data_IF_449644433257
#
_entry.id   IF_449644433257
#
_cell.length_a   1.000
_cell.length_b   1.000
_cell.length_c   1.000
_cell.angle_alpha   90.00
_cell.angle_beta   90.00
_cell.angle_gamma   90.00
#
_symmetry.space_group_name_H-M   'P 1'
#
loop_
_entity.id
_entity.type
_entity.pdbx_description
1 polymer ?
#
# COMPACT_ATOMS: atom_id res chain seq x y z
N UNK A 1 12.94 25.90 -4.79
CA UNK A 1 13.52 24.62 -4.64
C UNK A 1 13.00 23.86 -5.00
N UNK A 2 12.57 22.95 -5.98
CA UNK A 2 11.57 21.79 -6.28
C UNK A 2 12.46 20.70 -6.31
N UNK A 3 12.30 20.07 -5.16
CA UNK A 3 13.28 18.49 -5.20
C UNK A 3 12.10 17.91 -5.80
N UNK A 4 12.45 17.68 -6.99
CA UNK A 4 11.93 16.63 -7.87
C UNK A 4 12.71 15.38 -7.26
N UNK A 5 12.04 14.81 -6.08
CA UNK A 5 12.49 13.68 -5.73
C UNK A 5 11.47 12.86 -7.00
N UNK A 6 12.09 12.11 -8.38
CA UNK A 6 11.69 11.13 -8.64
C UNK A 6 12.47 10.11 -8.72
N UNK A 7 11.66 9.27 -7.76
CA UNK A 7 11.44 7.98 -7.08
C UNK A 7 11.56 6.93 -8.69
N UNK A 8 12.68 6.85 -8.83
CA UNK A 8 13.14 5.77 -10.04
C UNK A 8 12.49 4.91 -9.63
N UNK A 9 11.40 4.20 -9.30
CA UNK A 9 10.39 3.38 -8.94
C UNK A 9 10.17 2.15 -10.29
N UNK A 10 10.49 1.27 -10.90
CA UNK A 10 10.87 0.40 -12.12
C UNK A 10 9.50 -0.17 -11.96
N UNK A 11 8.25 0.34 -12.68
CA UNK A 11 6.84 -0.07 -12.24
C UNK A 11 6.39 -1.34 -13.29
N UNK A 12 7.93 -2.00 -13.83
CA UNK A 12 7.47 -3.44 -14.40
C UNK A 12 7.85 -4.41 -12.68
N UNK A 13 8.54 -3.66 -12.02
CA UNK A 13 8.53 -4.46 -10.68
C UNK A 13 7.48 -4.78 -9.46
N UNK A 14 6.62 -3.94 -9.85
CA UNK A 14 5.36 -3.47 -8.91
C UNK A 14 4.85 -4.79 -8.73
N UNK A 15 4.27 -5.55 -7.36
CA UNK A 15 3.61 -6.26 -7.72
C UNK A 15 2.18 -6.18 -6.84
N UNK A 16 2.01 -5.12 -5.84
CA UNK A 16 1.06 -4.55 -5.49
C UNK A 16 0.60 -3.08 -5.51
N UNK A 17 -0.55 -2.63 -5.57
CA UNK A 17 -0.91 -1.18 -5.38
C UNK A 17 -1.80 -1.36 -4.75
N UNK A 18 -2.37 -0.12 -3.89
CA UNK A 18 -3.38 0.09 -2.52
C UNK A 18 -3.39 1.42 -2.73
N UNK A 19 -4.69 1.88 -2.54
CA UNK A 19 -5.10 2.94 -2.20
C UNK A 19 -5.93 3.22 -0.65
N UNK A 20 -5.51 3.96 -0.18
CA UNK A 20 -6.19 4.49 1.18
C UNK A 20 -5.82 6.11 1.58
N UNK A 21 -7.31 6.31 2.05
CA UNK A 21 -7.62 8.04 2.41
C UNK A 21 -7.11 8.35 3.73
N UNK A 22 -6.69 7.08 4.68
CA UNK A 22 -6.04 7.67 6.28
C UNK A 22 -4.79 8.15 6.13
N UNK A 23 -4.51 9.47 6.63
CA UNK A 23 -2.80 8.96 6.69
C UNK A 23 -2.27 8.17 7.65
N UNK A 24 -3.40 7.76 8.90
CA UNK A 24 -2.14 6.47 9.64
C UNK A 24 -2.01 5.05 8.93
N UNK A 25 -3.09 4.91 8.34
CA UNK A 25 -2.98 3.63 7.09
C UNK A 25 -1.98 4.23 6.46
N UNK A 26 -1.71 4.69 5.55
CA UNK A 26 -0.12 5.32 4.39
C UNK A 26 0.61 5.03 5.25
N UNK A 27 0.55 5.77 6.79
CA UNK A 27 2.29 5.60 7.39
C UNK A 27 2.83 3.98 8.11
N UNK A 28 1.66 3.33 8.38
CA UNK A 28 1.72 2.15 8.65
C UNK A 28 2.38 0.98 7.50
N UNK A 29 1.92 1.77 6.29
CA UNK A 29 2.36 0.58 4.79
C UNK A 29 3.60 1.35 4.99
N UNK A 30 3.91 2.71 4.55
CA UNK A 30 5.17 3.16 4.22
C UNK A 30 6.51 2.61 5.07
N UNK A 31 5.93 2.00 6.73
CA UNK A 31 6.82 1.23 7.76
C UNK A 31 7.05 -0.07 7.27
N UNK A 32 6.36 -0.62 6.67
CA UNK A 32 6.15 -2.00 5.54
C UNK A 32 6.34 -2.67 4.20
N UNK A 33 7.74 -1.36 3.95
CA UNK A 33 8.17 -1.19 2.74
C UNK A 33 7.20 -1.24 1.47
N UNK A 34 6.36 -0.43 1.70
CA UNK A 34 5.56 0.17 0.52
C UNK A 34 6.33 1.42 0.51
N UNK A 35 6.03 1.99 -0.57
CA UNK A 35 6.35 3.16 -1.07
C UNK A 35 5.96 4.03 -2.07
N UNK A 36 5.67 5.15 -1.36
CA UNK A 36 4.94 6.57 -1.86
C UNK A 36 4.91 6.87 -3.02
N UNK A 37 4.05 6.15 -3.83
CA UNK A 37 3.73 7.34 -5.26
C UNK A 37 3.15 8.58 -5.64
N UNK A 38 1.68 8.47 -5.63
CA UNK A 38 1.66 9.50 -5.14
C UNK A 38 0.04 10.37 -3.93
N UNK A 39 -0.25 11.54 -3.97
CA UNK A 39 -1.15 11.71 -3.42
C UNK A 39 -2.24 12.69 -4.03
N UNK A 40 -3.08 12.45 -3.65
CA UNK A 40 -4.65 13.54 -4.43
C UNK A 40 -5.46 13.73 -3.29
N UNK A 41 -6.14 15.22 -3.91
CA UNK A 41 -7.49 15.11 -2.86
C UNK A 41 -8.71 14.25 -3.35
N UNK A 42 -9.75 13.85 -3.25
CA UNK A 42 -10.68 13.34 -4.02
C UNK A 42 -11.65 14.16 -3.73
N UNK A 43 -12.93 14.04 -4.28
CA UNK A 43 -14.02 14.56 -4.84
C UNK A 43 -14.68 15.12 -2.92
N UNK A 44 -14.51 14.47 -2.25
CA UNK A 44 -15.00 14.66 -0.77
C UNK A 44 -13.92 15.29 0.22
N UNK A 45 -12.69 16.34 -0.53
CA UNK A 45 -11.98 16.50 0.15
C UNK A 45 -10.79 16.52 1.24
N UNK A 46 -11.15 14.77 0.95
CA UNK A 46 -10.29 13.75 1.78
C UNK A 46 -8.80 13.41 1.11
N UNK A 47 -7.77 13.53 1.69
CA UNK A 47 -6.27 13.05 1.07
C UNK A 47 -6.34 11.22 0.55
N UNK A 48 -6.41 11.18 -0.71
CA UNK A 48 -6.14 9.50 -0.85
C UNK A 48 -4.21 9.44 -1.49
N UNK A 49 -3.96 8.24 -0.73
CA UNK A 49 -2.46 7.93 -1.00
C UNK A 49 -2.39 6.40 -1.88
N UNK A 50 -1.40 7.12 -3.06
CA UNK A 50 -1.29 5.51 -4.03
C UNK A 50 0.19 5.20 -3.54
N UNK A 51 -0.65 3.74 -2.87
CA UNK A 51 1.05 3.59 -2.26
C UNK A 51 1.72 1.66 -3.22
N UNK A 52 3.14 1.66 -3.63
CA UNK A 52 3.47 0.84 -4.46
C UNK A 52 4.09 -0.44 -3.21
N UNK A 53 4.02 -1.37 -3.93
CA UNK A 53 5.20 -2.28 -3.58
C UNK A 53 5.97 -3.33 -4.46
N UNK A 54 7.15 -3.35 -4.49
CA UNK A 54 7.71 -4.28 -5.17
C UNK A 54 8.31 -6.05 -4.51
N UNK A 55 8.07 -6.01 -3.43
CA UNK A 55 8.17 -7.07 -3.01
C UNK A 55 6.49 -7.75 -3.01
N UNK A 56 7.24 -9.23 -3.08
CA UNK A 56 5.93 -9.89 -2.90
C UNK A 56 5.22 -10.24 -0.94
N UNK A 57 3.83 -10.08 -1.41
CA UNK A 57 3.35 -10.11 -0.01
C UNK A 57 3.10 -11.62 0.54
N UNK A 58 3.50 -12.20 1.33
CA UNK A 58 3.89 -13.32 2.38
C UNK A 58 3.80 -13.29 3.77
N UNK A 59 2.36 -14.40 3.97
CA UNK A 59 1.80 -14.72 5.13
C UNK A 59 3.69 -14.96 6.36
N UNK A 60 3.30 -14.19 7.32
CA UNK A 60 4.45 -14.93 7.93
C UNK A 60 4.44 -15.68 8.83
N UNK A 61 3.32 -16.33 9.17
CA UNK A 61 3.37 -17.71 9.56
C UNK A 61 3.65 -18.85 8.86
N UNK A 62 2.56 -18.70 7.45
CA UNK A 62 3.03 -20.58 6.60
C UNK A 62 3.93 -20.08 5.32
N UNK A 63 4.07 -18.46 5.27
CA UNK A 63 4.85 -18.22 3.98
C UNK A 63 4.15 -18.46 2.68
N UNK A 64 2.86 -18.76 2.64
CA UNK A 64 1.97 -18.38 1.55
C UNK A 64 1.61 -17.07 0.97
N UNK A 65 1.39 -17.10 -0.04
CA UNK A 65 0.68 -15.64 -0.65
C UNK A 65 0.49 -15.19 0.37
N UNK A 66 0.15 -13.96 0.42
CA UNK A 66 -0.67 -12.63 1.08
C UNK A 66 -1.56 -12.13 0.43
N UNK A 67 -2.32 -11.68 0.45
CA UNK A 67 -3.24 -10.36 0.02
C UNK A 67 -3.52 -9.63 1.01
N UNK A 68 -3.54 -7.88 0.32
CA UNK A 68 -3.96 -6.71 1.28
C UNK A 68 -5.46 -6.46 0.64
N UNK A 69 -6.41 -6.17 2.05
CA UNK A 69 -7.74 -5.67 1.40
C UNK A 69 -7.67 -4.35 2.49
N UNK A 70 -8.09 -3.41 1.44
CA UNK A 70 -8.27 -2.30 2.08
C UNK A 70 -9.78 -1.98 2.74
N UNK A 71 -10.10 -1.53 3.41
CA UNK A 71 -11.64 -1.26 3.93
C UNK A 71 -12.59 -0.32 3.12
N UNK A 72 -13.71 -0.50 2.73
CA UNK A 72 -14.68 0.34 1.97
C UNK A 72 -14.42 1.87 2.18
N UNK A 73 -14.48 2.50 3.38
CA UNK A 73 -14.06 3.83 3.54
C UNK A 73 -12.79 4.36 3.49
N UNK A 74 -11.35 3.29 2.92
CA UNK A 74 -10.44 3.18 2.99
C UNK A 74 -9.49 4.04 4.07
N UNK A 75 -9.82 3.70 5.42
CA UNK A 75 -9.65 4.08 6.55
C UNK A 75 -8.59 2.67 7.17
N UNK A 76 -8.90 1.83 6.65
CA UNK A 76 -7.64 0.60 7.37
C UNK A 76 -7.60 -0.29 6.05
N UNK A 77 -6.99 -1.31 6.52
CA UNK A 77 -6.63 -2.44 5.33
C UNK A 77 -6.08 -3.67 6.93
N UNK A 78 -6.16 -4.68 6.01
CA UNK A 78 -5.77 -5.85 6.54
C UNK A 78 -4.51 -6.69 5.38
N UNK A 79 -3.87 -7.66 5.83
CA UNK A 79 -3.26 -8.68 5.03
C UNK A 79 -4.08 -9.98 5.53
N UNK A 80 -4.36 -11.09 4.64
CA UNK A 80 -5.15 -11.76 4.16
C UNK A 80 -4.48 -13.11 3.86
N UNK A 81 -3.88 -13.74 4.41
CA UNK A 81 -3.21 -14.92 4.08
C UNK A 81 -4.07 -16.24 2.89
N UNK A 82 -3.72 -16.18 1.79
CA UNK A 82 -4.38 -17.33 0.58
C UNK A 82 -4.42 -18.21 0.96
N UNK A 83 -3.69 -19.41 2.13
CA UNK A 83 -3.95 -20.71 2.90
C UNK A 83 -5.12 -20.34 4.12
N UNK A 84 -5.01 -19.50 4.36
CA UNK A 84 -5.91 -19.40 6.01
C UNK A 84 -4.98 -20.17 6.95
N UNK A 85 -4.13 -19.50 7.35
CA UNK A 85 -3.72 -20.65 8.06
C UNK A 85 -4.12 -20.41 9.18
N UNK A 86 -4.58 -22.32 9.36
CA UNK A 86 -5.46 -22.33 10.87
C UNK A 86 -4.55 -22.47 12.21
#
# INVERSE_FOLDING_TARGET
>A
MDSDCEFDLDLHKVKKVVEVGAFQAANELLSDDWALHDVYVDMDGRSAYILLRTSPLVCPRCKAPAEIEVSEDRESFRYVCSRECA
#
